data_IF_977501702665
#
_entry.id   IF_977501702665
#
_cell.length_a   1.000
_cell.length_b   1.000
_cell.length_c   1.000
_cell.angle_alpha   90.00
_cell.angle_beta   90.00
_cell.angle_gamma   90.00
#
_symmetry.space_group_name_H-M   'P 1'
#
loop_
_entity.id
_entity.type
_entity.pdbx_description
1 polymer ?
#
# COMPACT_ATOMS: atom_id res chain seq x y z
N UNK A 1 -12.23 -8.82 -15.51
CA UNK A 1 -13.31 -8.25 -16.12
C UNK A 1 -12.47 -8.05 -17.44
N UNK A 2 -11.11 -7.61 -17.52
CA UNK A 2 -10.48 -7.57 -18.70
C UNK A 2 -9.63 -8.79 -19.32
N UNK A 3 -9.74 -9.29 -19.35
CA UNK A 3 -9.53 -11.38 -19.40
C UNK A 3 -9.36 -11.32 -20.79
N UNK A 4 -10.30 -10.91 -21.38
CA UNK A 4 -10.63 -10.90 -23.02
C UNK A 4 -9.96 -10.23 -23.70
N UNK A 5 -8.95 -9.03 -22.84
CA UNK A 5 -7.73 -8.29 -23.63
C UNK A 5 -6.65 -9.83 -24.24
N UNK A 6 -6.68 -10.81 -23.42
CA UNK A 6 -5.39 -11.44 -24.02
C UNK A 6 -5.84 -12.18 -25.40
N UNK A 7 -7.02 -11.97 -25.74
CA UNK A 7 -7.31 -12.56 -27.26
C UNK A 7 -7.11 -11.94 -28.38
N UNK A 8 -7.37 -10.17 -27.70
CA UNK A 8 -7.00 -9.26 -28.60
C UNK A 8 -5.44 -9.14 -28.68
N UNK A 9 -4.63 -9.38 -27.18
CA UNK A 9 -3.25 -8.88 -28.19
C UNK A 9 -2.82 -9.23 -26.71
N UNK A 10 -1.54 -10.42 -25.98
CA UNK A 10 -1.54 -10.81 -25.05
C UNK A 10 -0.37 -9.72 -24.13
N UNK A 11 0.39 -9.13 -25.11
CA UNK A 11 1.08 -7.64 -24.46
C UNK A 11 0.35 -6.50 -24.09
N UNK A 12 -1.35 -6.33 -24.57
CA UNK A 12 -2.54 -5.53 -23.70
C UNK A 12 -2.58 -5.98 -22.75
N UNK A 13 -3.04 -7.04 -22.53
CA UNK A 13 -3.39 -7.87 -21.45
C UNK A 13 -2.19 -7.31 -20.20
N UNK A 14 -1.02 -7.53 -20.27
CA UNK A 14 0.14 -7.48 -19.90
C UNK A 14 0.21 -5.76 -18.75
N UNK A 15 -0.15 -4.87 -20.26
CA UNK A 15 -0.30 -3.48 -20.15
C UNK A 15 -1.55 -3.35 -19.15
N UNK A 16 -2.58 -3.93 -19.10
CA UNK A 16 -3.88 -3.83 -17.85
C UNK A 16 -3.12 -4.18 -16.76
N UNK A 17 -2.38 -5.71 -16.57
CA UNK A 17 -2.26 -6.11 -14.88
C UNK A 17 -1.22 -4.76 -14.34
N UNK A 18 -0.72 -4.09 -15.32
CA UNK A 18 0.06 -2.84 -14.64
C UNK A 18 -0.63 -1.75 -14.57
N UNK A 19 -1.60 -1.44 -15.47
CA UNK A 19 -2.41 -0.36 -14.81
C UNK A 19 -3.64 -1.07 -13.42
N UNK A 20 -3.88 -2.30 -13.20
CA UNK A 20 -4.53 -2.66 -12.00
C UNK A 20 -3.65 -2.62 -10.87
N UNK A 21 -2.04 -2.77 -11.28
CA UNK A 21 -1.49 -2.86 -10.01
C UNK A 21 -1.16 -1.11 -9.37
N UNK A 22 -1.15 -0.55 -10.72
CA UNK A 22 -1.12 0.84 -9.98
C UNK A 22 -2.16 1.79 -9.71
N UNK A 23 -3.32 1.40 -10.09
CA UNK A 23 -5.04 1.43 -9.00
C UNK A 23 -4.17 0.73 -7.77
N UNK A 24 -4.29 -0.28 -7.28
CA UNK A 24 -3.90 -1.14 -6.04
C UNK A 24 -2.84 -0.30 -5.40
N UNK A 25 -1.92 0.37 -6.06
CA UNK A 25 -1.26 1.41 -5.13
C UNK A 25 -1.77 2.86 -5.04
N UNK A 26 -2.81 3.18 -6.05
CA UNK A 26 -3.18 4.71 -5.69
C UNK A 26 -2.07 5.39 -6.69
N UNK A 27 -1.27 4.83 -7.00
CA UNK A 27 -0.20 5.60 -7.92
C UNK A 27 -0.45 6.61 -9.29
N UNK A 28 -0.10 7.40 -9.33
CA UNK A 28 0.42 8.92 -10.52
C UNK A 28 0.43 8.10 -11.65
N UNK A 29 1.48 6.77 -11.77
CA UNK A 29 2.05 6.37 -12.56
C UNK A 29 0.89 5.55 -13.69
N UNK A 30 -0.21 5.17 -12.83
CA UNK A 30 -1.54 4.95 -13.58
C UNK A 30 -1.71 5.66 -14.50
N UNK A 31 -1.63 6.88 -14.64
CA UNK A 31 -1.72 7.82 -15.70
C UNK A 31 -0.90 7.37 -16.61
N UNK A 32 0.06 7.12 -16.83
CA UNK A 32 1.16 6.54 -17.32
C UNK A 32 1.01 4.85 -18.01
N UNK A 33 0.53 4.26 -17.21
CA UNK A 33 0.36 2.79 -17.56
C UNK A 33 -1.10 3.09 -18.35
N UNK A 34 -1.57 3.79 -18.10
CA UNK A 34 -3.03 3.49 -18.81
C UNK A 34 -2.99 4.22 -20.04
N UNK A 35 -2.16 5.26 -20.49
CA UNK A 35 -1.67 5.99 -21.53
C UNK A 35 -1.06 5.34 -22.78
N UNK A 36 -0.38 4.22 -22.17
CA UNK A 36 0.68 3.10 -22.32
C UNK A 36 -0.03 1.90 -22.81
N UNK A 37 -0.97 1.92 -22.14
CA UNK A 37 -2.48 0.93 -23.06
C UNK A 37 -3.20 1.33 -23.85
N UNK A 38 -3.30 2.15 -23.36
CA UNK A 38 -4.46 3.15 -24.80
C UNK A 38 -3.88 3.04 -26.03
N UNK A 39 -2.21 3.19 -25.94
CA UNK A 39 -1.11 3.33 -27.54
C UNK A 39 -0.96 2.14 -27.80
N UNK A 40 -1.21 0.93 -27.04
CA UNK A 40 -0.45 -0.26 -27.50
C UNK A 40 -1.99 -0.76 -28.00
N UNK A 41 -3.35 -0.04 -27.64
CA UNK A 41 -4.46 -0.78 -27.80
C UNK A 41 -4.62 0.06 -29.27
N UNK A 42 -4.69 1.06 -29.84
CA UNK A 42 -4.83 1.96 -30.56
C UNK A 42 -3.86 1.37 -31.98
N UNK A 43 -2.65 0.64 -31.36
CA UNK A 43 -1.58 0.49 -32.42
C UNK A 43 -1.60 -1.04 -33.04
N UNK A 44 -2.19 -1.58 -31.94
CA UNK A 44 -2.65 -3.19 -32.32
C UNK A 44 -4.01 -2.99 -33.03
N UNK A 45 -5.07 -1.77 -33.10
CA UNK A 45 -6.17 -1.68 -33.79
C UNK A 45 -5.84 -1.47 -35.46
N UNK A 46 -4.93 -0.57 -35.51
CA UNK A 46 -4.76 -0.02 -37.04
C UNK A 46 -3.45 -0.99 -37.63
N UNK A 47 -2.47 -1.52 -36.69
CA UNK A 47 -1.68 -2.67 -37.96
C UNK A 47 -2.79 -3.63 -38.01
N UNK A 48 -3.79 -4.25 -37.49
CA UNK A 48 -4.28 -5.49 -37.49
C UNK A 48 -5.59 -4.61 -39.27
N UNK A 49 -5.47 -3.70 -39.48
CA UNK A 49 -6.37 -3.10 -40.59
C UNK A 49 -5.56 -2.27 -42.06
N UNK A 50 -4.24 -2.64 -41.54
CA UNK A 50 -3.19 -1.97 -42.37
C UNK A 50 -3.04 -0.19 -42.38
N UNK A 51 -3.56 0.16 -41.57
CA UNK A 51 -2.87 1.81 -41.15
C UNK A 51 -1.72 1.83 -41.68
N UNK A 52 -0.85 2.61 -42.00
CA UNK A 52 0.17 3.14 -41.86
C UNK A 52 0.64 4.24 -40.69
N UNK A 53 1.43 3.77 -40.03
CA UNK A 53 2.16 4.72 -38.86
C UNK A 53 3.54 4.88 -38.32
N UNK A 54 4.34 5.81 -37.95
CA UNK A 54 5.63 5.63 -37.28
C UNK A 54 5.49 4.88 -36.23
N UNK A 55 6.87 4.39 -36.16
CA UNK A 55 6.84 3.70 -34.85
C UNK A 55 7.13 4.57 -33.22
N UNK A 56 7.44 5.80 -33.84
CA UNK A 56 7.58 6.85 -32.46
C UNK A 56 6.29 7.64 -32.34
N UNK A 57 5.03 7.39 -33.39
CA UNK A 57 3.72 8.14 -33.41
C UNK A 57 3.16 7.76 -31.73
N UNK A 58 3.08 8.94 -30.87
CA UNK A 58 2.16 9.34 -29.95
C UNK A 58 0.85 8.85 -29.70
N UNK A 59 0.01 8.37 -29.35
CA UNK A 59 -1.25 7.79 -28.73
C UNK A 59 -2.07 9.34 -29.59
N UNK A 60 -2.05 10.59 -28.85
CA UNK A 60 -2.12 11.75 -28.98
C UNK A 60 -2.16 11.81 -30.41
N UNK A 61 -1.44 11.84 -31.78
CA UNK A 61 -1.07 11.88 -33.12
C UNK A 61 -2.20 11.13 -33.61
N UNK A 62 -2.13 9.47 -33.37
CA UNK A 62 -2.86 8.53 -33.84
C UNK A 62 -4.31 9.04 -33.91
N UNK A 63 -4.72 9.11 -32.64
CA UNK A 63 -6.17 9.41 -32.96
C UNK A 63 -6.95 10.53 -33.27
N UNK A 64 -5.85 11.39 -34.01
CA UNK A 64 -6.17 12.86 -34.68
C UNK A 64 -6.32 12.08 -36.18
N UNK A 65 -5.74 11.25 -37.02
CA UNK A 65 -5.79 10.45 -38.31
C UNK A 65 -7.08 10.26 -38.68
N UNK A 66 -7.54 11.27 -39.95
CA UNK A 66 -8.87 10.84 -40.24
C UNK A 66 -8.99 9.58 -40.58
N UNK A 67 -8.11 8.45 -41.18
CA UNK A 67 -8.65 6.82 -41.35
C UNK A 67 -8.82 6.34 -39.73
N UNK A 68 -8.08 6.78 -38.74
CA UNK A 68 -8.13 6.02 -37.39
C UNK A 68 -9.55 6.69 -36.91
N UNK A 69 -9.88 7.83 -37.29
CA UNK A 69 -11.17 8.18 -36.71
C UNK A 69 -12.31 7.52 -37.32
N UNK A 70 -12.50 7.14 -38.67
CA UNK A 70 -13.51 6.47 -39.28
C UNK A 70 -12.89 5.15 -38.82
N UNK A 71 -12.07 4.50 -38.73
CA UNK A 71 -12.01 3.34 -38.26
C UNK A 71 -12.57 3.02 -36.73
N UNK A 72 -12.66 4.19 -36.05
CA UNK A 72 -13.20 3.39 -34.67
C UNK A 72 -14.60 4.02 -34.53
N UNK A 73 -15.17 5.30 -35.40
CA UNK A 73 -16.87 5.62 -35.63
C UNK A 73 -17.23 4.60 -36.79
N UNK A 74 -17.24 4.54 -37.85
CA UNK A 74 -17.64 3.83 -38.82
C UNK A 74 -17.61 2.29 -38.92
N UNK A 75 -16.29 2.03 -38.84
CA UNK A 75 -16.16 0.75 -38.31
C UNK A 75 -16.34 -0.18 -37.31
N UNK A 76 -15.90 0.02 -36.24
CA UNK A 76 -16.07 -0.04 -34.76
C UNK A 76 -17.49 -0.36 -34.32
N UNK A 77 -17.68 1.08 -34.68
CA UNK A 77 -19.33 1.54 -34.03
C UNK A 77 -19.02 2.13 -32.72
N UNK A 78 -17.73 2.86 -32.16
CA UNK A 78 -17.34 3.81 -30.91
C UNK A 78 -17.57 4.49 -31.46
N UNK A 79 -19.08 4.92 -30.48
CA UNK A 79 -19.26 6.30 -30.13
C UNK A 79 -18.59 7.70 -30.49
N UNK A 80 -18.97 8.49 -30.55
CA UNK A 80 -18.39 9.88 -30.59
C UNK A 80 -17.60 10.35 -29.05
N UNK A 81 -18.65 10.02 -28.33
CA UNK A 81 -18.35 10.84 -26.44
C UNK A 81 -17.33 10.05 -26.45
N UNK A 82 -17.21 8.58 -26.52
CA UNK A 82 -16.38 7.26 -26.07
C UNK A 82 -15.07 8.18 -26.97
N UNK A 83 -14.67 7.89 -28.17
CA UNK A 83 -13.51 8.50 -28.87
C UNK A 83 -13.36 9.71 -28.29
N UNK A 84 -13.91 10.93 -28.33
CA UNK A 84 -13.22 11.95 -27.40
C UNK A 84 -13.09 12.20 -26.60
N UNK A 85 -13.66 11.05 -25.58
CA UNK A 85 -12.82 11.18 -24.28
C UNK A 85 -11.11 10.40 -24.34
N UNK A 86 -11.38 9.41 -25.52
CA UNK A 86 -10.03 8.56 -25.31
C UNK A 86 -9.09 9.55 -25.70
N UNK A 87 -9.31 10.94 -26.50
CA UNK A 87 -8.74 11.69 -27.10
C UNK A 87 -8.27 12.47 -25.60
N UNK A 88 -9.49 13.20 -25.25
CA UNK A 88 -9.22 14.17 -23.71
C UNK A 88 -8.02 13.71 -22.97
N UNK A 89 -8.06 12.20 -22.41
CA UNK A 89 -7.65 11.57 -21.26
C UNK A 89 -6.33 11.41 -21.73
N UNK A 90 -5.62 10.74 -23.03
CA UNK A 90 -4.56 11.07 -23.90
C UNK A 90 -3.82 12.89 -23.36
N UNK A 91 -4.67 13.61 -23.70
CA UNK A 91 -4.16 15.14 -23.37
C UNK A 91 -4.12 15.78 -21.85
N UNK A 92 -5.05 14.85 -21.17
CA UNK A 92 -5.23 15.09 -19.47
C UNK A 92 -3.92 14.55 -18.98
N UNK A 93 -3.81 13.27 -19.19
CA UNK A 93 -2.59 12.48 -18.82
C UNK A 93 -1.23 13.29 -18.79
N UNK A 94 -1.06 13.93 -19.91
CA UNK A 94 0.50 13.99 -20.73
C UNK A 94 0.36 15.50 -19.78
N UNK A 95 -1.06 16.12 -19.32
CA UNK A 95 -0.87 17.36 -18.13
C UNK A 95 -0.26 17.21 -16.96
N UNK A 96 -0.58 15.92 -16.28
CA UNK A 96 -0.76 15.24 -15.31
C UNK A 96 0.72 15.15 -14.88
N UNK A 97 1.15 14.56 -15.98
CA UNK A 97 3.22 14.33 -15.74
C UNK A 97 3.75 15.54 -15.29
N UNK A 98 3.10 16.61 -15.47
CA UNK A 98 4.21 17.84 -15.06
C UNK A 98 3.96 18.66 -13.85
N UNK A 99 2.91 18.10 -13.02
CA UNK A 99 1.72 18.86 -11.93
C UNK A 99 2.16 18.37 -10.47
N UNK A 100 3.05 16.84 -10.33
CA UNK A 100 3.92 16.70 -9.00
C UNK A 100 2.68 16.04 -8.50
N UNK A 101 1.52 15.35 -8.60
CA UNK A 101 -0.11 15.53 -8.30
C UNK A 101 -0.22 14.05 -6.97
N UNK A 102 -1.16 14.58 -6.39
CA UNK A 102 -2.27 14.24 -5.31
C UNK A 102 -2.69 12.72 -5.96
N UNK A 103 -3.58 12.46 -5.08
CA UNK A 103 -4.53 11.01 -4.99
C UNK A 103 -5.30 10.99 -6.12
N UNK A 104 -5.49 10.23 -6.88
CA UNK A 104 -6.33 9.85 -8.21
C UNK A 104 -7.98 9.58 -7.50
N UNK A 105 -8.56 10.57 -7.67
CA UNK A 105 -10.01 9.80 -7.55
C UNK A 105 -10.61 8.84 -8.27
N UNK A 106 -10.81 8.16 -7.53
CA UNK A 106 -11.74 6.41 -7.72
C UNK A 106 -12.54 6.73 -8.85
N UNK A 107 -13.57 8.11 -9.07
CA UNK A 107 -14.47 7.90 -10.31
C UNK A 107 -13.58 7.88 -11.27
N UNK A 108 -12.35 9.10 -11.30
CA UNK A 108 -12.16 9.28 -12.53
C UNK A 108 -10.84 8.01 -13.28
N UNK A 109 -10.58 7.16 -12.08
CA UNK A 109 -9.87 6.01 -12.21
C UNK A 109 -11.54 5.23 -13.19
N UNK A 110 -12.27 4.62 -12.41
CA UNK A 110 -13.86 4.48 -12.88
C UNK A 110 -14.11 5.10 -14.58
N UNK A 111 -13.74 6.55 -14.98
CA UNK A 111 -14.05 6.50 -16.10
C UNK A 111 -13.25 6.36 -16.52
N UNK A 112 -11.87 6.69 -16.91
CA UNK A 112 -10.78 6.19 -17.47
C UNK A 112 -11.01 4.76 -18.30
N UNK A 113 -11.01 3.80 -17.04
CA UNK A 113 -11.32 2.36 -17.28
C UNK A 113 -12.56 2.17 -18.15
N UNK A 114 -14.02 2.67 -18.15
CA UNK A 114 -14.98 2.76 -19.00
C UNK A 114 -14.77 2.74 -20.19
N UNK A 115 -13.93 4.35 -20.46
CA UNK A 115 -13.49 4.68 -22.41
C UNK A 115 -13.22 3.46 -22.81
N UNK A 116 -11.75 3.24 -21.85
CA UNK A 116 -11.02 2.24 -22.57
C UNK A 116 -11.91 0.83 -22.51
N UNK A 117 -12.63 0.23 -21.65
CA UNK A 117 -13.35 -1.26 -22.06
C UNK A 117 -14.51 -0.54 -23.63
N UNK A 118 -15.07 0.09 -23.46
CA UNK A 118 -16.15 0.25 -24.37
C UNK A 118 -15.35 -0.13 -25.81
N UNK A 119 -14.35 0.76 -25.70
CA UNK A 119 -13.18 0.79 -27.24
C UNK A 119 -12.78 -0.51 -27.24
N UNK A 120 -12.58 -1.17 -26.72
CA UNK A 120 -11.80 -2.07 -26.79
C UNK A 120 -12.82 -3.41 -26.67
N UNK A 121 -13.97 -3.45 -26.29
CA UNK A 121 -15.34 -4.02 -26.41
C UNK A 121 -15.53 -4.14 -27.44
N UNK A 122 -15.71 -3.05 -28.15
CA UNK A 122 -16.42 -2.79 -29.58
C UNK A 122 -15.44 -3.77 -30.56
N UNK A 123 -13.96 -3.35 -30.28
CA UNK A 123 -12.80 -3.71 -31.05
C UNK A 123 -13.27 -5.78 -30.62
N UNK A 124 -13.44 -6.40 -29.78
CA UNK A 124 -13.51 -7.83 -29.11
C UNK A 124 -14.37 -8.47 -29.77
N UNK A 125 -15.85 -8.18 -29.62
CA UNK A 125 -16.78 -8.21 -30.79
C UNK A 125 -16.45 -8.19 -32.07
N UNK A 126 -16.00 -6.97 -32.59
CA UNK A 126 -16.03 -7.06 -34.36
C UNK A 126 -14.90 -8.81 -34.56
N UNK A 127 -14.07 -8.96 -33.39
CA UNK A 127 -13.42 -10.14 -33.84
C UNK A 127 -13.49 -11.62 -32.99
N UNK A 128 -15.76 -11.27 -32.86
CA UNK A 128 -16.08 -12.55 -32.26
C UNK A 128 -15.38 -12.82 -30.93
N UNK A 129 -14.48 -11.95 -30.23
CA UNK A 129 -14.54 -12.04 -28.37
C UNK A 129 -15.82 -11.88 -27.90
N UNK A 130 -15.97 -12.52 -26.68
CA UNK A 130 -16.95 -12.46 -26.02
C UNK A 130 -16.00 -11.57 -24.80
N UNK A 131 -17.22 -10.42 -24.32
CA UNK A 131 -16.46 -9.14 -23.75
C UNK A 131 -17.74 -9.15 -22.39
N UNK A 132 -17.03 -9.62 -21.52
CA UNK A 132 -18.00 -9.99 -19.70
C UNK A 132 -17.75 -7.87 -19.80
N UNK A 133 -19.39 -7.46 -19.21
CA UNK A 133 -20.24 -6.45 -19.06
C UNK A 133 -18.70 -5.45 -17.75
N UNK A 134 -18.39 -3.81 -18.20
CA UNK A 134 -18.01 -3.27 -17.05
C UNK A 134 -18.64 -3.56 -16.13
N UNK A 135 -17.98 -4.00 -14.97
CA UNK A 135 -18.25 -3.71 -13.59
C UNK A 135 -17.48 -2.68 -12.86
N UNK A 136 -18.27 -1.66 -12.38
CA UNK A 136 -17.26 -0.46 -11.67
C UNK A 136 -17.00 -0.62 -10.48
N UNK A 137 -17.94 -1.70 -9.69
CA UNK A 137 -18.00 -2.19 -8.05
C UNK A 137 -16.45 -2.68 -8.07
N UNK A 138 -16.18 -3.64 -9.29
CA UNK A 138 -14.70 -4.20 -8.96
C UNK A 138 -13.48 -3.63 -8.97
N UNK A 139 -13.69 -2.32 -9.24
CA UNK A 139 -12.52 -1.51 -9.58
C UNK A 139 -12.72 -0.76 -7.97
N UNK A 140 -13.90 -0.38 -8.15
CA UNK A 140 -14.05 0.52 -6.47
C UNK A 140 -13.64 -0.25 -5.22
N UNK A 141 -13.82 -1.79 -5.54
CA UNK A 141 -13.64 -2.67 -4.39
C UNK A 141 -11.94 -2.88 -4.21
N UNK A 142 -11.65 -2.71 -5.35
CA UNK A 142 -9.91 -3.13 -5.14
C UNK A 142 -9.34 -1.65 -4.99
N UNK A 143 -9.72 -0.46 -5.10
CA UNK A 143 -8.84 0.88 -4.70
C UNK A 143 -9.44 0.76 -3.44
N UNK A 144 -10.35 0.54 -2.58
CA UNK A 144 -10.90 0.62 -0.81
C UNK A 144 -10.45 -0.10 -0.59
N UNK A 145 -9.88 -1.55 -1.02
CA UNK A 145 -9.60 -2.59 -0.03
C UNK A 145 -7.59 -1.57 0.06
N UNK A 146 -7.50 -1.04 -0.66
CA UNK A 146 -5.88 -0.26 -0.68
C UNK A 146 -5.78 0.58 0.28
N UNK A 147 -6.77 1.65 0.02
CA UNK A 147 -6.99 2.38 1.13
C UNK A 147 -7.02 2.27 2.04
N UNK A 148 -8.24 1.27 2.70
CA UNK A 148 -7.62 0.69 4.01
C UNK A 148 -7.09 -0.10 4.89
N UNK A 149 -6.44 -0.43 3.72
CA UNK A 149 -4.55 -1.34 4.21
C UNK A 149 -3.99 -0.19 4.52
N UNK A 150 -3.85 1.28 3.67
CA UNK A 150 -3.09 2.26 3.98
C UNK A 150 -3.56 2.55 5.39
N UNK A 151 -4.19 3.02 5.51
CA UNK A 151 -5.34 3.21 6.56
C UNK A 151 -4.65 2.77 8.05
N UNK A 152 -4.61 1.04 7.91
CA UNK A 152 -4.63 0.49 9.00
C UNK A 152 -3.18 0.33 9.42
N UNK A 153 -2.45 0.63 8.43
CA UNK A 153 -0.87 0.62 8.62
C UNK A 153 -0.28 1.74 9.09
N UNK A 154 -1.18 2.83 9.01
CA UNK A 154 -0.50 4.55 9.23
C UNK A 154 -1.12 4.14 11.12
N UNK A 155 -2.18 4.15 10.97
CA UNK A 155 -2.90 3.50 12.60
C UNK A 155 -1.72 2.73 13.60
N UNK A 156 -1.38 1.77 12.30
CA UNK A 156 -0.66 0.54 13.14
C UNK A 156 1.21 1.45 13.68
N UNK A 157 1.91 2.31 12.56
CA UNK A 157 2.84 3.26 12.78
C UNK A 157 2.84 4.26 13.89
N UNK A 158 1.64 5.05 14.04
CA UNK A 158 0.78 5.84 14.72
C UNK A 158 0.48 5.74 16.45
N UNK A 159 0.15 4.50 16.88
CA UNK A 159 0.31 3.43 18.37
C UNK A 159 2.01 3.22 18.32
N UNK A 160 1.93 2.51 17.43
CA UNK A 160 3.64 2.09 17.66
C UNK A 160 4.67 3.44 18.39
N UNK A 161 4.54 4.14 17.45
CA UNK A 161 4.95 5.56 17.85
C UNK A 161 4.98 6.63 18.88
N UNK A 162 3.84 6.38 19.45
CA UNK A 162 3.26 7.41 20.74
C UNK A 162 3.66 6.04 21.55
N UNK A 163 3.91 4.96 21.59
CA UNK A 163 3.98 4.21 22.69
C UNK A 163 5.54 4.07 23.16
N UNK A 164 6.20 4.09 21.61
CA UNK A 164 8.22 4.09 22.04
C UNK A 164 8.22 5.42 22.53
N UNK A 165 7.40 6.70 21.75
CA UNK A 165 8.25 7.91 22.30
C UNK A 165 7.78 7.75 24.10
N UNK A 166 6.81 7.21 24.32
CA UNK A 166 6.70 7.35 26.13
C UNK A 166 7.79 6.82 26.57
N UNK A 167 8.09 5.88 25.90
CA UNK A 167 9.40 4.86 26.80
C UNK A 167 10.31 5.84 26.52
N UNK A 168 10.79 6.33 25.49
CA UNK A 168 12.17 7.06 25.36
C UNK A 168 11.99 8.25 26.47
N UNK A 169 10.67 8.92 26.66
CA UNK A 169 10.36 10.05 27.68
C UNK A 169 10.76 9.29 29.37
N UNK A 170 10.44 8.13 29.23
CA UNK A 170 10.55 7.49 30.57
C UNK A 170 12.18 6.82 30.59
N UNK A 171 12.97 7.43 29.55
CA UNK A 171 14.56 6.77 29.37
C UNK A 171 14.54 5.10 29.11
N UNK A 172 13.37 4.22 28.74
CA UNK A 172 13.19 2.77 28.75
C UNK A 172 13.73 2.64 27.44
N UNK A 173 14.59 3.57 26.20
CA UNK A 173 15.44 3.28 25.20
C UNK A 173 16.67 3.53 24.74
N UNK A 174 17.26 2.82 23.94
CA UNK A 174 18.48 3.10 23.85
C UNK A 174 18.68 4.25 23.03
N UNK A 175 20.01 5.25 22.80
CA UNK A 175 19.66 6.57 22.20
C UNK A 175 19.90 5.92 20.99
N UNK A 176 20.37 4.95 20.31
CA UNK A 176 20.05 4.60 19.03
C UNK A 176 18.56 4.41 18.62
N UNK A 177 17.81 4.00 19.33
CA UNK A 177 16.47 4.05 19.05
C UNK A 177 15.70 4.81 19.23
N UNK A 178 16.05 5.93 20.18
CA UNK A 178 15.82 7.56 20.22
C UNK A 178 15.89 7.93 18.54
N UNK A 179 17.51 7.71 18.19
CA UNK A 179 17.24 8.51 17.11
C UNK A 179 16.72 8.24 15.64
N UNK A 180 16.44 7.01 15.87
CA UNK A 180 15.69 6.34 14.94
C UNK A 180 14.42 6.65 14.99
N UNK A 181 13.82 6.86 15.68
CA UNK A 181 11.96 7.76 16.33
C UNK A 181 12.36 8.64 15.40
N UNK A 182 13.25 9.96 15.95
CA UNK A 182 13.17 11.54 15.50
C UNK A 182 13.80 11.14 13.63
N UNK A 183 13.98 10.14 13.32
CA UNK A 183 14.38 9.93 12.02
C UNK A 183 13.48 9.29 11.02
N UNK A 184 12.24 9.23 11.52
CA UNK A 184 10.70 8.81 10.95
C UNK A 184 10.51 9.73 10.00
N UNK A 185 9.70 9.68 9.05
CA UNK A 185 9.02 10.27 8.07
C UNK A 185 7.77 11.11 9.09
N UNK A 186 7.96 12.81 8.96
CA UNK A 186 6.81 12.94 9.25
C UNK A 186 5.19 12.57 8.29
N UNK A 187 4.34 12.91 8.97
CA UNK A 187 3.08 12.85 8.11
C UNK A 187 3.24 13.80 6.18
N UNK A 188 3.64 14.92 6.81
CA UNK A 188 4.05 15.63 5.54
C UNK A 188 4.75 15.02 4.64
N UNK A 189 5.79 14.85 5.11
CA UNK A 189 7.08 14.01 4.38
C UNK A 189 6.31 13.03 3.02
N UNK A 190 5.32 11.77 4.35
CA UNK A 190 4.71 10.80 3.91
C UNK A 190 4.06 11.41 2.97
N UNK A 191 2.96 12.16 2.79
CA UNK A 191 1.98 13.14 1.85
C UNK A 191 2.87 13.11 0.68
N UNK A 192 3.97 13.18 0.48
CA UNK A 192 5.09 13.80 -0.62
C UNK A 192 5.34 12.73 -1.16
N UNK A 193 5.77 11.27 -0.77
CA UNK A 193 6.06 10.25 -1.92
C UNK A 193 4.33 9.85 -2.43
N UNK A 194 5.15 9.08 -3.52
CA UNK A 194 3.62 8.08 -3.99
C UNK A 194 3.28 7.21 -3.36
N UNK A 195 1.90 6.85 -3.40
CA UNK A 195 1.25 5.70 -2.63
C UNK A 195 2.13 4.33 -2.43
N UNK A 196 2.53 4.46 -3.43
CA UNK A 196 2.98 2.85 -3.32
C UNK A 196 4.78 3.00 -2.41
N UNK A 197 5.11 4.50 -2.91
CA UNK A 197 6.54 4.34 -1.91
C UNK A 197 6.23 4.47 -0.58
N UNK A 198 4.83 5.44 -0.19
CA UNK A 198 3.65 5.64 1.47
C UNK A 198 3.92 4.28 1.41
N UNK A 199 3.40 3.06 1.01
CA UNK A 199 3.01 1.91 1.62
C UNK A 199 4.34 0.93 2.33
N UNK A 200 5.59 1.08 1.27
CA UNK A 200 6.73 0.76 0.98
C UNK A 200 7.58 1.25 2.81
N UNK A 201 7.37 2.37 3.03
CA UNK A 201 8.03 3.42 3.76
C UNK A 201 7.43 3.02 4.95
N UNK A 202 5.89 2.83 4.91
CA UNK A 202 5.15 2.55 5.91
C UNK A 202 5.26 1.26 6.74
N UNK A 203 5.89 0.45 6.00
CA UNK A 203 6.34 -1.42 6.10
C UNK A 203 7.77 -1.43 6.62
N UNK A 204 8.23 -0.61 6.15
CA UNK A 204 9.59 -0.29 7.02
C UNK A 204 10.05 0.65 8.52
N UNK A 205 9.00 1.61 8.54
CA UNK A 205 8.96 2.27 9.53
C UNK A 205 8.44 0.92 10.88
N UNK A 206 7.42 0.57 10.69
CA UNK A 206 6.51 -0.30 10.96
C UNK A 206 7.39 -1.41 11.77
N UNK A 207 8.14 -1.78 10.94
CA UNK A 207 8.97 -3.35 10.85
C UNK A 207 10.49 -2.75 12.02
N UNK A 208 10.85 -1.56 11.60
CA UNK A 208 11.96 -0.98 12.38
C UNK A 208 11.48 -0.31 13.98
N UNK A 209 9.78 0.09 13.85
CA UNK A 209 9.34 0.18 14.68
C UNK A 209 9.28 -1.44 16.06
N UNK A 210 9.10 -2.48 15.62
CA UNK A 210 8.86 -3.54 15.75
C UNK A 210 9.60 -3.97 16.60
N UNK A 211 10.99 -3.87 15.74
CA UNK A 211 12.72 -4.64 15.70
C UNK A 211 12.83 -3.24 17.58
N UNK A 212 12.59 -2.22 17.76
CA UNK A 212 12.95 -1.58 18.75
C UNK A 212 11.97 -1.90 20.09
N UNK A 213 10.57 -2.36 19.60
CA UNK A 213 9.80 -2.75 20.95
C UNK A 213 9.79 -4.11 21.46
N UNK A 214 10.22 -4.84 20.40
CA UNK A 214 11.00 -6.18 20.95
C UNK A 214 12.65 -6.09 21.65
N UNK A 215 13.11 -5.77 21.05
CA UNK A 215 14.66 -5.46 21.68
C UNK A 215 14.22 -4.90 23.45
N UNK A 216 13.15 -4.17 23.68
CA UNK A 216 13.19 -3.61 25.11
C UNK A 216 12.47 -4.38 25.55
N UNK A 217 11.42 -5.38 25.12
CA UNK A 217 10.63 -6.09 26.14
C UNK A 217 11.68 -7.53 26.12
N UNK A 218 12.80 -7.43 25.33
CA UNK A 218 13.55 -8.72 25.67
C UNK A 218 14.90 -8.48 26.57
N UNK A 219 15.10 -6.96 26.87
CA UNK A 219 16.17 -6.01 27.62
C UNK A 219 15.43 -6.65 29.12
N UNK A 220 14.06 -6.04 29.34
CA UNK A 220 13.50 -5.87 30.23
C UNK A 220 13.14 -7.72 30.92
N UNK A 221 12.83 -8.29 30.35
CA UNK A 221 12.98 -9.95 30.19
C UNK A 221 13.80 -10.18 31.08
N UNK A 222 15.07 -10.07 30.48
CA UNK A 222 16.55 -10.26 30.99
C UNK A 222 16.76 -10.09 32.15
N UNK A 223 16.73 -8.53 32.57
CA UNK A 223 16.43 -7.73 33.56
C UNK A 223 15.70 -8.59 35.18
N UNK A 224 14.69 -8.49 34.77
CA UNK A 224 14.00 -9.84 35.89
C UNK A 224 14.48 -10.99 35.76
N UNK A 225 14.71 -11.67 34.77
CA UNK A 225 15.58 -13.29 35.27
C UNK A 225 16.51 -13.00 35.90
N UNK A 226 17.25 -11.97 35.62
CA UNK A 226 18.60 -11.65 36.48
C UNK A 226 18.15 -11.49 38.08
N UNK A 227 17.20 -10.22 38.19
CA UNK A 227 16.60 -10.43 39.71
C UNK A 227 16.01 -11.35 39.97
N UNK A 228 15.32 -12.27 39.70
CA UNK A 228 14.98 -13.58 40.18
C UNK A 228 15.98 -14.86 40.41
N UNK A 229 16.89 -14.40 39.55
CA UNK A 229 18.66 -15.37 39.72
C UNK A 229 19.05 -15.19 41.52
N UNK A 230 19.06 -13.53 41.24
CA UNK A 230 19.41 -13.09 42.85
C UNK A 230 18.78 -13.39 43.69
N UNK A 231 17.28 -13.17 44.03
CA UNK A 231 16.47 -13.43 44.85
C UNK A 231 16.78 -15.31 45.39
N UNK A 232 17.16 -15.90 44.21
CA UNK A 232 17.02 -17.69 44.36
C UNK A 232 17.28 -18.06 45.53
N UNK A 233 18.49 -17.47 46.10
CA UNK A 233 18.71 -18.25 47.42
C UNK A 233 18.00 -17.65 48.37
N UNK A 234 16.89 -16.68 48.47
CA UNK A 234 16.08 -16.10 49.71
C UNK A 234 15.05 -16.74 49.31
N UNK A 235 14.63 -17.34 48.20
CA UNK A 235 13.20 -17.62 47.75
C UNK A 235 13.57 -19.11 49.07
N UNK A 236 14.62 -19.81 48.51
CA UNK A 236 14.41 -21.38 49.17
C UNK A 236 14.07 -21.10 51.05
N UNK A 237 14.50 -20.07 51.58
CA UNK A 237 14.06 -20.17 52.86
C UNK A 237 12.93 -19.73 53.42
N UNK A 238 11.94 -18.67 52.55
CA UNK A 238 10.38 -17.49 52.65
C UNK A 238 9.68 -18.11 51.78
N UNK A 239 8.50 -18.69 52.41
CA UNK A 239 7.16 -19.05 51.82
C UNK A 239 6.18 -17.66 50.92
N UNK A 240 6.84 -16.30 51.93
CA UNK A 240 6.08 -14.59 51.64
C UNK A 240 7.28 -14.54 49.70
N UNK A 241 8.21 -15.24 49.79
CA UNK A 241 8.90 -14.62 48.69
C UNK A 241 8.75 -15.57 47.29
N UNK A 242 8.29 -17.21 47.76
CA UNK A 242 7.86 -17.84 46.96
C UNK A 242 6.72 -17.47 46.51
N UNK A 243 5.48 -17.24 47.05
CA UNK A 243 4.00 -16.42 46.39
C UNK A 243 4.49 -15.08 45.69
N UNK A 244 5.08 -14.27 46.40
CA UNK A 244 5.25 -12.79 45.31
C UNK A 244 5.98 -13.08 43.95
N UNK A 245 7.15 -14.17 44.37
CA UNK A 245 7.91 -14.25 42.56
C UNK A 245 6.89 -15.33 41.67
N UNK A 246 5.66 -16.07 42.55
CA UNK A 246 5.02 -17.10 41.73
C UNK A 246 4.08 -15.28 40.66
N UNK A 247 3.49 -14.59 41.69
CA UNK A 247 2.66 -13.55 40.79
C UNK A 247 3.20 -12.76 39.81
N UNK A 248 5.26 -12.61 40.65
CA UNK A 248 5.88 -11.84 39.36
C UNK A 248 5.61 -12.58 37.80
N UNK A 249 6.02 -14.15 38.11
CA UNK A 249 6.19 -14.31 36.59
C UNK A 249 4.38 -14.64 35.77
N UNK A 250 3.33 -14.98 36.95
CA UNK A 250 2.21 -14.76 36.22
C UNK A 250 1.98 -13.36 35.88
N UNK A 251 2.14 -12.51 36.33
CA UNK A 251 2.08 -11.02 35.54
C UNK A 251 3.07 -10.79 34.43
N UNK A 252 4.17 -11.42 34.55
CA UNK A 252 5.44 -11.38 33.11
C UNK A 252 4.45 -11.87 31.95
N UNK A 253 4.23 -12.75 31.82
CA UNK A 253 3.27 -13.84 31.01
C UNK A 253 2.05 -13.10 30.58
N UNK A 254 1.47 -12.29 31.55
CA UNK A 254 0.68 -11.44 31.06
C UNK A 254 0.57 -10.19 30.38
N UNK A 255 2.09 -9.25 30.61
CA UNK A 255 2.62 -8.68 29.64
C UNK A 255 2.44 -7.48 30.86
N UNK A 256 2.00 -7.54 32.12
CA UNK A 256 1.81 -6.59 33.21
C UNK A 256 2.95 -6.28 33.56
N UNK A 257 3.71 -5.08 33.36
CA UNK A 257 5.18 -4.98 34.05
C UNK A 257 5.16 -3.91 35.23
N UNK A 258 4.34 -3.42 35.52
CA UNK A 258 3.57 -2.57 36.71
C UNK A 258 3.50 -3.41 37.54
N UNK A 259 2.56 -4.45 37.65
CA UNK A 259 2.65 -5.80 38.51
C UNK A 259 4.04 -6.07 38.75
N UNK A 260 4.54 -6.74 37.71
CA UNK A 260 5.79 -7.34 37.56
C UNK A 260 6.71 -6.75 39.02
N UNK A 261 7.02 -4.99 38.74
CA UNK A 261 7.93 -4.04 39.49
C UNK A 261 7.19 -4.32 41.10
N UNK A 262 6.26 -4.01 40.97
CA UNK A 262 5.42 -4.40 42.53
C UNK A 262 5.61 -5.35 43.06
N UNK A 263 5.50 -6.67 42.92
CA UNK A 263 5.95 -7.66 43.32
C UNK A 263 7.29 -7.93 43.56
N UNK A 264 8.34 -7.80 42.74
CA UNK A 264 9.93 -7.57 43.09
C UNK A 264 9.80 -6.69 44.33
N UNK A 265 9.73 -5.37 44.41
CA UNK A 265 9.63 -4.60 45.65
C UNK A 265 9.30 -5.11 46.74
N UNK A 266 8.00 -6.09 46.74
CA UNK A 266 7.15 -6.61 48.10
C UNK A 266 8.27 -7.30 48.62
N UNK A 267 8.95 -8.10 47.47
CA UNK A 267 9.36 -8.90 47.80
C UNK A 267 11.05 -8.75 48.15
N UNK A 268 11.24 -7.90 47.66
CA UNK A 268 12.66 -7.64 48.38
C UNK A 268 12.32 -6.70 50.07
N UNK A 269 10.96 -5.98 49.77
CA UNK A 269 11.09 -5.42 51.15
C UNK A 269 10.87 -5.95 52.68
N UNK A 270 9.76 -7.53 52.04
CA UNK A 270 9.29 -8.56 52.89
C UNK A 270 10.65 -9.53 53.48
N UNK A 271 11.44 -9.73 52.38
CA UNK A 271 12.90 -11.21 52.45
C UNK A 271 13.49 -10.33 53.38
N UNK A 272 14.13 -9.07 53.72
CA UNK A 272 14.86 -8.37 54.50
C UNK A 272 14.63 -8.28 56.04
N UNK A 273 13.76 -8.72 56.80
CA UNK A 273 12.97 -8.61 57.95
C UNK A 273 13.46 -9.89 58.83
N UNK A 274 13.99 -10.60 58.47
CA UNK A 274 14.72 -11.96 59.26
C UNK A 274 15.67 -11.79 59.51
#
# INVERSE_FOLDING_TARGET
>A
MFEYLIHIEPRLYDRYLTVERNIKSASNSFYDSYLDMQEQFIKTVIMAVGIDFKPNETCGALLKKPDVVALFSDTLGVDDYTFHKMQDYTLKVNAHKHKGEKKIAVDTIVSYLRVFYTATAAYGKSKGIECKEFNADEIIRIFDLYDRENQSLRKKQDSLREELSRMADAGALKTTDVTYLHGLLSPDEMDRLSVEDQNSALYRQISGLMEIKLSSMEDKLNRTIELLLELKPAIAENRVITKAVGNCVGSMINGDTQAVEHWLEKAQTEGGEN
#
